data_IF_843642745017
#
_entry.id   IF_843642745017
#
_cell.length_a   1.000
_cell.length_b   1.000
_cell.length_c   1.000
_cell.angle_alpha   90.00
_cell.angle_beta   90.00
_cell.angle_gamma   90.00
#
_symmetry.space_group_name_H-M   'P 1'
#
loop_
_entity.id
_entity.type
_entity.pdbx_description
1 polymer ?
#
# COMPACT_ATOMS: atom_id res chain seq x y z
N UNK A 1 -15.18 -24.38 -10.28
CA UNK A 1 -16.89 -24.50 -10.56
C UNK A 1 -17.26 -25.66 -11.18
N UNK A 2 -16.91 -25.34 -12.76
CA UNK A 2 -17.71 -26.04 -13.36
C UNK A 2 -17.16 -27.92 -13.23
N UNK A 3 -15.54 -27.99 -13.09
CA UNK A 3 -14.78 -28.79 -13.07
C UNK A 3 -15.70 -29.64 -11.61
N UNK A 4 -16.37 -29.01 -10.72
CA UNK A 4 -17.13 -29.33 -9.41
C UNK A 4 -18.09 -30.18 -9.59
N UNK A 5 -18.95 -29.49 -10.76
CA UNK A 5 -20.09 -30.29 -11.37
C UNK A 5 -20.03 -31.57 -12.12
N UNK A 6 -18.38 -31.28 -12.87
CA UNK A 6 -18.52 -32.50 -13.64
C UNK A 6 -17.87 -33.77 -13.13
N UNK A 7 -17.05 -33.19 -11.85
CA UNK A 7 -16.50 -34.40 -11.02
C UNK A 7 -18.22 -35.12 -10.19
N UNK A 8 -19.01 -34.39 -10.11
CA UNK A 8 -20.21 -35.03 -9.62
C UNK A 8 -21.24 -35.59 -10.32
N UNK A 9 -21.37 -35.31 -11.48
CA UNK A 9 -22.54 -35.64 -12.02
C UNK A 9 -21.57 -36.25 -13.79
N UNK A 10 -20.33 -36.51 -13.69
CA UNK A 10 -19.68 -37.46 -15.38
C UNK A 10 -20.23 -36.76 -16.46
N UNK A 11 -20.92 -35.47 -16.61
CA UNK A 11 -21.40 -34.54 -17.59
C UNK A 11 -20.37 -33.84 -17.98
N UNK A 12 -19.98 -34.30 -19.56
CA UNK A 12 -19.16 -33.22 -19.67
C UNK A 12 -19.94 -31.93 -20.18
N UNK A 13 -19.63 -30.87 -19.10
CA UNK A 13 -20.37 -29.27 -19.32
C UNK A 13 -19.42 -28.63 -20.37
N UNK A 14 -19.83 -27.93 -20.96
CA UNK A 14 -19.26 -26.96 -22.33
C UNK A 14 -19.06 -25.65 -21.64
N UNK A 15 -17.87 -24.63 -21.90
CA UNK A 15 -17.25 -23.89 -21.11
C UNK A 15 -18.73 -22.72 -20.98
N UNK A 16 -18.64 -22.66 -19.01
CA UNK A 16 -19.58 -21.79 -19.07
C UNK A 16 -19.32 -20.35 -18.63
N UNK A 17 -20.13 -19.94 -19.54
CA UNK A 17 -19.91 -17.86 -19.98
C UNK A 17 -20.01 -17.90 -18.61
N UNK A 18 -19.53 -17.04 -17.81
CA UNK A 18 -19.88 -15.81 -17.03
C UNK A 18 -20.14 -14.84 -16.90
N UNK A 19 -21.46 -14.60 -17.11
CA UNK A 19 -22.30 -13.21 -17.29
C UNK A 19 -21.19 -12.20 -16.72
N UNK A 20 -20.90 -11.09 -16.89
CA UNK A 20 -19.93 -10.25 -16.45
C UNK A 20 -20.31 -9.39 -15.50
N UNK A 21 -19.77 -9.05 -14.30
CA UNK A 21 -20.31 -8.35 -13.07
C UNK A 21 -21.45 -7.51 -13.40
N UNK A 22 -21.24 -6.61 -15.22
CA UNK A 22 -21.73 -5.04 -15.48
C UNK A 22 -22.51 -5.76 -16.53
N UNK A 23 -24.08 -5.82 -16.28
CA UNK A 23 -25.07 -6.00 -17.38
C UNK A 23 -24.94 -4.60 -18.58
N UNK A 24 -25.10 -5.22 -19.81
CA UNK A 24 -25.31 -4.34 -20.80
C UNK A 24 -26.07 -2.62 -20.86
N UNK A 25 -26.97 -2.59 -19.90
CA UNK A 25 -28.06 -1.82 -20.01
C UNK A 25 -27.28 -0.65 -18.39
N UNK A 26 -26.98 -1.75 -17.58
CA UNK A 26 -26.29 -0.84 -16.75
C UNK A 26 -24.91 -0.07 -17.01
N UNK A 27 -24.08 -0.20 -18.04
CA UNK A 27 -23.03 0.33 -19.21
C UNK A 27 -23.78 1.66 -19.54
N UNK A 28 -24.62 1.39 -20.45
CA UNK A 28 -25.16 2.53 -21.18
C UNK A 28 -26.05 4.15 -20.59
N UNK A 29 -26.44 3.43 -19.06
CA UNK A 29 -26.79 3.98 -18.12
C UNK A 29 -26.02 5.14 -17.15
N UNK A 30 -24.68 4.36 -16.83
CA UNK A 30 -23.87 5.30 -16.58
C UNK A 30 -23.02 5.15 -17.45
N UNK A 31 -22.83 5.76 -18.81
CA UNK A 31 -22.07 6.46 -19.61
C UNK A 31 -23.19 7.36 -20.15
N UNK A 32 -24.33 7.76 -19.46
CA UNK A 32 -25.22 8.11 -20.14
C UNK A 32 -25.29 9.37 -19.21
N UNK A 33 -25.74 8.85 -17.77
CA UNK A 33 -25.54 9.86 -16.46
C UNK A 33 -24.28 10.29 -16.56
N UNK A 34 -22.86 9.94 -16.78
CA UNK A 34 -21.73 10.37 -16.91
C UNK A 34 -21.86 11.49 -18.14
N UNK A 35 -22.09 10.85 -19.30
CA UNK A 35 -22.53 12.30 -20.45
C UNK A 35 -23.22 13.71 -19.43
N UNK A 36 -24.23 13.53 -19.09
CA UNK A 36 -25.36 14.69 -18.49
C UNK A 36 -24.55 15.33 -17.23
N UNK A 37 -23.89 14.66 -16.36
CA UNK A 37 -23.16 15.18 -15.12
C UNK A 37 -22.08 15.70 -15.82
N UNK A 38 -21.47 15.43 -16.86
CA UNK A 38 -19.90 16.14 -17.72
C UNK A 38 -20.38 17.74 -17.55
N UNK A 39 -21.22 18.39 -17.91
CA UNK A 39 -21.53 19.59 -17.88
C UNK A 39 -21.43 20.75 -17.30
N UNK A 40 -21.92 19.62 -16.20
CA UNK A 40 -22.49 20.38 -14.87
C UNK A 40 -20.79 20.22 -13.89
N UNK A 41 -20.20 19.03 -13.73
CA UNK A 41 -19.16 18.86 -13.01
C UNK A 41 -18.33 20.10 -13.82
N UNK A 42 -17.86 19.99 -14.94
CA UNK A 42 -16.92 21.03 -15.33
C UNK A 42 -16.98 23.01 -15.44
N UNK A 43 -18.80 22.85 -14.97
CA UNK A 43 -18.98 24.48 -14.43
C UNK A 43 -18.76 24.09 -13.35
N UNK A 44 -18.43 23.62 -12.56
CA UNK A 44 -18.42 23.49 -11.11
C UNK A 44 -16.81 23.42 -10.70
N UNK A 45 -16.10 22.79 -11.90
CA UNK A 45 -14.37 22.74 -12.11
C UNK A 45 -14.28 24.00 -11.71
N UNK A 46 -14.30 24.58 -13.37
CA UNK A 46 -14.29 25.94 -13.69
C UNK A 46 -14.37 27.00 -12.34
N UNK A 47 -15.75 26.98 -11.72
CA UNK A 47 -15.96 27.99 -10.52
C UNK A 47 -14.97 28.26 -9.31
N UNK A 48 -14.01 26.56 -9.82
CA UNK A 48 -13.06 27.38 -8.73
C UNK A 48 -13.05 26.74 -7.21
N UNK A 49 -14.56 26.96 -6.88
CA UNK A 49 -15.06 26.31 -5.99
C UNK A 49 -14.72 24.70 -4.93
N UNK A 50 -14.42 23.97 -5.90
CA UNK A 50 -14.08 22.46 -5.92
C UNK A 50 -13.01 22.07 -5.08
N UNK A 51 -12.93 20.70 -4.79
CA UNK A 51 -12.17 20.03 -3.56
C UNK A 51 -10.82 19.97 -4.84
N UNK A 52 -11.03 19.58 -5.33
CA UNK A 52 -9.88 19.54 -6.55
C UNK A 52 -8.63 20.76 -7.17
N UNK A 53 -9.31 21.64 -6.79
CA UNK A 53 -8.67 22.99 -6.68
C UNK A 53 -7.24 23.16 -5.12
N UNK A 54 -7.95 22.36 -4.63
CA UNK A 54 -6.61 22.62 -3.08
C UNK A 54 -5.61 21.45 -3.59
N UNK A 55 -4.39 22.35 -3.56
CA UNK A 55 -3.24 21.19 -3.43
C UNK A 55 -3.05 20.74 -2.87
N UNK A 56 -3.48 20.84 -1.08
CA UNK A 56 -2.83 19.16 -0.38
C UNK A 56 -4.01 18.53 -0.50
N UNK A 57 -5.16 18.50 -1.22
CA UNK A 57 -5.71 17.34 -1.70
C UNK A 57 -4.78 16.44 -2.90
N UNK A 58 -4.44 17.14 -3.73
CA UNK A 58 -3.69 16.18 -4.65
C UNK A 58 -2.17 15.52 -4.13
N UNK A 59 -1.89 16.37 -3.03
CA UNK A 59 -0.91 16.12 -2.19
C UNK A 59 -0.77 14.76 -1.42
N UNK A 60 -1.86 14.61 -0.76
CA UNK A 60 -2.45 13.98 -0.59
C UNK A 60 -2.75 12.68 -0.96
N UNK A 61 -3.72 13.23 -2.41
CA UNK A 61 -3.55 11.72 -3.08
C UNK A 61 -2.39 11.42 -3.51
N UNK A 62 -1.65 11.46 -3.97
CA UNK A 62 -0.08 11.25 -4.60
C UNK A 62 0.19 10.49 -3.34
N UNK A 63 0.23 11.14 -2.26
CA UNK A 63 1.11 10.02 -1.17
C UNK A 63 0.37 8.77 -0.93
N UNK A 64 -1.14 8.58 -1.04
CA UNK A 64 -2.03 7.50 -1.28
C UNK A 64 -1.56 6.32 -2.19
N UNK A 65 -1.53 7.00 -3.59
CA UNK A 65 -1.57 6.29 -4.49
C UNK A 65 0.28 5.83 -4.31
N UNK A 66 1.37 6.09 -3.78
CA UNK A 66 2.20 6.24 -3.53
C UNK A 66 2.77 4.86 -2.44
N UNK A 67 1.38 4.62 -1.43
CA UNK A 67 1.56 3.82 -0.47
C UNK A 67 1.28 2.67 -0.98
N UNK A 68 -0.07 2.95 -1.56
CA UNK A 68 -0.58 1.34 -2.76
C UNK A 68 0.43 0.54 -3.41
N UNK A 69 1.22 1.47 -4.23
CA UNK A 69 2.10 1.19 -5.29
C UNK A 69 3.46 0.19 -4.02
N UNK A 70 4.08 0.60 -2.78
CA UNK A 70 4.94 0.54 -2.00
C UNK A 70 4.53 -0.91 -0.92
N UNK A 71 3.14 -0.76 -1.10
CA UNK A 71 2.56 -1.61 0.15
C UNK A 71 2.73 -3.00 -0.50
N UNK A 72 3.05 -3.28 -1.95
CA UNK A 72 2.95 -4.71 -3.14
C UNK A 72 1.58 -5.12 -3.19
N UNK A 73 0.48 -4.67 -3.12
CA UNK A 73 -1.32 -4.20 -3.30
C UNK A 73 -1.20 -5.13 -4.50
N UNK A 74 -0.59 -4.47 -5.25
CA UNK A 74 -0.83 -4.67 -7.08
C UNK A 74 -0.39 -6.63 -7.16
N UNK A 75 0.79 -6.98 -6.40
CA UNK A 75 1.63 -8.83 -6.50
C UNK A 75 0.22 -9.31 -5.55
N UNK A 76 -0.19 -8.60 -4.86
CA UNK A 76 -1.34 -9.71 -3.63
C UNK A 76 -2.39 -9.70 -4.26
N UNK A 77 -2.99 -8.54 -5.14
CA UNK A 77 -4.08 -8.83 -6.20
C UNK A 77 -3.92 -9.85 -7.28
N UNK A 78 -2.56 -9.65 -7.92
CA UNK A 78 -2.43 -10.66 -9.03
C UNK A 78 -2.01 -12.23 -8.69
N UNK A 79 -1.02 -11.83 -7.58
CA UNK A 79 -0.65 -13.67 -7.10
C UNK A 79 -2.07 -14.48 -5.87
N UNK A 80 -2.85 -13.32 -5.93
CA UNK A 80 -4.47 -13.72 -4.83
C UNK A 80 -3.55 -14.07 -3.49
N UNK A 81 -2.15 -12.93 -2.72
CA UNK A 81 -2.01 -14.08 -1.74
C UNK A 81 -2.63 -13.58 -0.73
N UNK A 82 -2.78 -14.90 0.40
CA UNK A 82 -3.86 -14.43 1.58
C UNK A 82 -3.71 -13.34 2.27
N UNK A 83 -4.28 -12.45 2.82
CA UNK A 83 -3.74 -11.44 3.76
C UNK A 83 -2.87 -11.76 5.07
N UNK A 84 -3.80 -13.13 5.66
CA UNK A 84 -3.30 -13.62 6.97
C UNK A 84 -3.74 -15.15 6.36
N UNK A 85 -2.19 -16.05 6.81
CA UNK A 85 -2.05 -17.74 7.05
C UNK A 85 -2.53 -17.83 8.35
N UNK A 86 -2.98 -19.40 8.52
CA UNK A 86 -2.98 -19.85 9.82
C UNK A 86 -1.71 -20.69 9.71
N UNK A 87 -1.20 -20.59 10.88
CA UNK A 87 0.02 -20.34 11.89
C UNK A 87 0.24 -22.47 10.93
N UNK A 88 1.33 -23.10 11.01
CA UNK A 88 1.43 -24.45 10.19
C UNK A 88 2.03 -25.24 11.27
N UNK A 89 1.93 -24.57 12.63
CA UNK A 89 2.10 -25.47 14.31
C UNK A 89 0.79 -25.68 14.93
N UNK A 90 -0.05 -24.34 14.57
CA UNK A 90 -1.05 -24.49 15.44
C UNK A 90 -2.58 -23.75 14.64
N UNK A 91 -3.15 -24.47 13.96
CA UNK A 91 -4.00 -24.25 13.61
C UNK A 91 -5.24 -23.34 14.26
N UNK A 92 -5.23 -22.79 15.48
CA UNK A 92 -6.07 -21.77 15.80
C UNK A 92 -5.69 -20.46 15.76
N UNK A 93 -3.78 -19.84 15.34
CA UNK A 93 -3.15 -19.18 15.49
C UNK A 93 -3.42 -18.10 13.95
N UNK A 94 -3.48 -17.06 13.67
CA UNK A 94 -3.55 -16.13 12.29
C UNK A 94 -2.31 -15.71 12.59
N UNK A 95 -1.06 -15.93 11.25
CA UNK A 95 -0.08 -15.36 10.99
C UNK A 95 0.09 -14.17 10.22
N UNK A 96 0.56 -13.13 10.61
CA UNK A 96 0.44 -12.01 9.83
C UNK A 96 1.63 -11.90 9.10
N UNK A 97 2.97 -12.34 9.13
CA UNK A 97 4.07 -12.44 8.94
C UNK A 97 4.77 -13.91 8.77
N UNK A 98 5.12 -13.63 7.23
CA UNK A 98 5.81 -15.29 6.84
C UNK A 98 7.15 -15.32 7.29
N UNK A 99 7.82 -16.40 8.00
CA UNK A 99 8.96 -16.38 8.41
C UNK A 99 10.05 -17.21 7.10
N UNK A 100 9.11 -17.54 5.47
CA UNK A 100 10.18 -17.78 4.55
C UNK A 100 10.47 -17.22 3.78
N UNK A 101 11.88 -16.83 3.24
CA UNK A 101 12.40 -16.34 2.16
C UNK A 101 11.61 -16.59 1.03
N UNK A 102 11.33 -15.30 -0.11
CA UNK A 102 10.47 -15.31 -1.21
C UNK A 102 9.14 -15.09 -1.04
N UNK A 103 8.48 -15.36 -0.04
CA UNK A 103 7.03 -15.21 -0.07
C UNK A 103 6.49 -14.18 1.04
N UNK A 104 5.95 -13.02 0.58
CA UNK A 104 5.42 -11.97 1.64
C UNK A 104 3.80 -12.38 1.59
N UNK A 105 3.49 -12.06 3.07
CA UNK A 105 1.68 -12.11 3.37
C UNK A 105 0.76 -10.59 2.75
N UNK A 106 -0.26 -10.75 2.68
CA UNK A 106 -0.80 -9.86 2.23
C UNK A 106 -0.65 -8.71 3.36
N UNK A 107 -1.32 -8.65 4.71
CA UNK A 107 -0.98 -7.96 5.84
C UNK A 107 0.33 -7.85 5.95
N UNK A 108 1.43 -8.55 5.93
CA UNK A 108 2.89 -8.29 5.86
C UNK A 108 3.67 -7.21 4.68
N UNK A 109 2.96 -7.33 3.61
CA UNK A 109 3.04 -6.20 2.89
C UNK A 109 2.39 -4.99 3.04
N UNK A 110 1.14 -4.38 3.45
CA UNK A 110 0.47 -3.84 3.96
C UNK A 110 0.94 -3.50 4.97
N UNK A 111 1.48 -3.68 6.15
CA UNK A 111 2.16 -3.36 7.29
C UNK A 111 3.45 -2.75 7.05
N UNK A 112 4.71 -3.45 6.32
CA UNK A 112 6.19 -2.81 5.66
C UNK A 112 5.78 -1.51 4.79
N UNK A 113 4.90 -1.63 3.94
CA UNK A 113 4.66 -0.61 3.34
C UNK A 113 4.03 0.99 3.50
N UNK A 114 3.68 0.38 4.90
CA UNK A 114 2.59 1.58 5.83
C UNK A 114 4.08 2.37 6.53
N UNK A 115 4.98 1.36 7.09
CA UNK A 115 6.21 1.92 7.85
C UNK A 115 7.05 2.65 6.73
N UNK A 116 7.13 2.56 5.21
CA UNK A 116 8.39 3.04 4.66
C UNK A 116 7.41 4.52 3.92
N UNK A 117 6.00 4.17 4.22
CA UNK A 117 5.46 5.91 4.00
C UNK A 117 5.21 6.72 5.11
N UNK A 118 5.39 6.31 6.21
CA UNK A 118 6.01 6.95 7.81
C UNK A 118 7.19 7.61 7.05
N UNK A 119 8.53 6.46 7.38
CA UNK A 119 9.00 6.91 7.21
C UNK A 119 9.47 8.11 6.45
N UNK A 120 8.89 8.16 5.18
CA UNK A 120 9.11 9.06 3.46
C UNK A 120 8.06 10.11 4.28
N UNK A 121 7.45 10.16 5.29
CA UNK A 121 6.61 11.35 5.54
C UNK A 121 7.42 12.01 6.65
N UNK A 122 8.03 11.48 7.48
CA UNK A 122 9.01 12.16 7.81
C UNK A 122 9.94 12.69 7.80
N UNK A 123 10.59 12.01 7.02
CA UNK A 123 11.49 12.72 6.04
C UNK A 123 11.18 14.30 5.15
N UNK A 124 10.20 14.05 4.50
CA UNK A 124 9.42 15.05 3.93
C UNK A 124 9.41 16.27 5.31
N UNK A 125 8.73 16.16 6.53
CA UNK A 125 8.81 16.86 7.48
C UNK A 125 10.02 17.64 8.32
N UNK A 126 10.67 16.65 8.29
CA UNK A 126 12.54 17.06 8.82
C UNK A 126 12.83 17.72 7.37
N UNK A 127 12.25 17.93 5.89
CA UNK A 127 13.39 18.73 5.25
C UNK A 127 12.23 20.45 4.99
N UNK A 128 10.99 20.52 5.33
CA UNK A 128 10.45 21.37 4.95
C UNK A 128 9.36 21.73 5.97
N UNK A 129 10.08 21.44 7.59
CA UNK A 129 9.45 22.44 8.75
C UNK A 129 10.08 23.14 9.47
N UNK A 130 11.74 22.62 9.45
CA UNK A 130 12.55 23.25 10.08
C UNK A 130 12.63 24.81 9.58
N UNK A 131 12.62 24.86 8.04
CA UNK A 131 12.91 25.76 7.25
C UNK A 131 11.98 27.08 7.84
N UNK A 132 10.60 26.62 7.77
CA UNK A 132 9.93 27.77 8.68
C UNK A 132 9.79 28.13 10.08
N UNK A 133 10.70 27.54 10.96
CA UNK A 133 10.77 27.63 12.40
C UNK A 133 11.46 29.25 12.36
N UNK A 134 10.72 29.87 13.02
CA UNK A 134 11.80 31.22 13.34
C UNK A 134 13.15 31.33 14.35
N UNK A 135 12.73 30.49 15.46
CA UNK A 135 13.49 30.40 16.47
C UNK A 135 14.28 28.90 16.01
N UNK A 136 16.45 29.59 16.24
CA UNK A 136 17.04 29.08 15.97
C UNK A 136 17.37 27.70 17.05
N UNK A 137 16.92 28.09 18.65
CA UNK A 137 16.73 26.61 18.96
C UNK A 137 15.96 25.57 18.67
N UNK A 138 14.65 25.73 18.50
CA UNK A 138 13.84 24.74 18.30
C UNK A 138 14.64 24.05 16.84
N UNK A 139 15.01 24.70 15.76
CA UNK A 139 15.78 24.50 14.55
C UNK A 139 16.00 23.73 14.73
N UNK A 140 17.61 23.95 16.12
CA UNK A 140 18.62 22.90 16.03
C UNK A 140 17.87 21.62 17.13
N UNK A 141 17.28 21.84 17.61
CA UNK A 141 17.17 20.85 18.31
C UNK A 141 16.14 19.83 17.68
N UNK A 142 15.02 20.01 16.51
CA UNK A 142 14.58 19.10 15.67
C UNK A 142 15.36 18.38 14.85
N UNK A 143 16.38 19.30 14.63
CA UNK A 143 17.90 18.25 13.23
C UNK A 143 18.43 17.69 14.78
N UNK A 144 19.05 17.64 15.96
CA UNK A 144 19.43 16.73 16.84
C UNK A 144 18.73 15.60 16.40
N UNK A 145 17.44 15.57 16.78
CA UNK A 145 16.14 14.97 17.34
C UNK A 145 16.46 13.89 15.72
N UNK A 146 16.30 14.26 14.40
CA UNK A 146 16.17 14.33 12.87
C UNK A 146 17.43 13.17 12.69
N UNK A 147 18.26 13.15 13.26
CA UNK A 147 19.94 12.67 13.31
C UNK A 147 19.29 11.79 13.98
N UNK A 148 19.35 11.68 15.51
CA UNK A 148 18.89 10.74 16.35
C UNK A 148 17.81 9.49 15.06
N UNK A 149 16.69 9.79 15.11
CA UNK A 149 15.52 9.09 14.44
C UNK A 149 16.03 8.44 13.33
N UNK A 150 16.29 8.91 11.84
CA UNK A 150 17.48 8.63 11.38
C UNK A 150 18.05 7.80 11.64
N UNK A 151 19.43 7.60 12.67
CA UNK A 151 19.86 6.42 12.61
C UNK A 151 19.35 5.49 13.43
N UNK A 152 18.24 5.75 14.63
CA UNK A 152 17.59 4.94 15.08
C UNK A 152 17.01 3.78 13.73
N UNK A 153 16.18 4.87 12.74
CA UNK A 153 15.44 3.76 11.60
C UNK A 153 16.33 3.00 10.86
N UNK A 154 17.41 3.42 10.16
CA UNK A 154 18.41 2.72 9.69
C UNK A 154 18.87 1.54 10.49
N UNK A 155 19.04 1.80 11.79
CA UNK A 155 19.14 0.36 12.78
C UNK A 155 18.44 -0.70 12.75
N UNK A 156 16.90 0.36 12.86
CA UNK A 156 16.02 -1.21 12.46
C UNK A 156 15.75 -1.73 11.08
N UNK A 157 15.73 -1.04 10.35
CA UNK A 157 15.65 -1.91 8.44
C UNK A 157 16.38 -2.59 8.07
N UNK A 158 17.60 -2.41 8.76
CA UNK A 158 19.33 -3.80 8.73
C UNK A 158 18.66 -4.75 9.71
N UNK A 159 17.92 -4.48 10.66
CA UNK A 159 17.40 -5.23 11.78
C UNK A 159 16.45 -6.71 11.04
N UNK A 160 15.19 -5.50 10.26
CA UNK A 160 14.09 -6.16 9.98
C UNK A 160 14.66 -7.45 8.97
N UNK A 161 15.62 -6.56 7.68
CA UNK A 161 16.62 -6.85 6.54
C UNK A 161 16.91 -8.57 7.06
N UNK A 162 17.59 -8.58 8.24
CA UNK A 162 18.42 -9.79 8.39
C UNK A 162 17.83 -10.75 8.85
N UNK A 163 16.62 -10.50 9.93
CA UNK A 163 15.20 -10.95 10.32
C UNK A 163 15.25 -12.04 8.74
N UNK A 164 14.51 -11.01 8.20
CA UNK A 164 14.11 -12.13 7.61
C UNK A 164 14.35 -12.93 5.78
N UNK A 165 16.19 -12.25 5.89
CA UNK A 165 16.75 -13.00 4.79
C UNK A 165 17.36 -14.37 5.46
N UNK A 166 17.15 -14.59 6.76
CA UNK A 166 17.79 -15.31 7.82
C UNK A 166 19.32 -15.71 7.48
N UNK A 167 20.21 -14.75 6.78
CA UNK A 167 21.66 -14.21 6.64
C UNK A 167 21.72 -13.25 7.98
N UNK A 168 22.59 -13.72 9.24
CA UNK A 168 23.20 -13.74 10.03
C UNK A 168 23.57 -12.91 9.43
N UNK A 169 24.09 -11.94 8.98
CA UNK A 169 25.35 -10.93 8.23
C UNK A 169 26.33 -11.17 9.35
N UNK A 170 27.36 -11.26 9.16
CA UNK A 170 28.24 -10.96 10.27
C UNK A 170 28.55 -9.96 10.48
N UNK A 171 29.29 -9.51 11.87
CA UNK A 171 29.18 -8.54 11.86
C UNK A 171 30.76 -7.68 10.99
N UNK A 172 31.11 -7.61 10.12
CA UNK A 172 32.30 -7.29 9.79
C UNK A 172 32.11 -5.69 8.96
N UNK A 173 30.93 -5.40 8.89
CA UNK A 173 30.81 -4.00 8.30
C UNK A 173 30.28 -3.08 8.96
N UNK A 174 30.88 -3.12 10.27
CA UNK A 174 30.86 -1.90 11.52
C UNK A 174 32.27 -1.85 11.72
N UNK A 175 33.13 -1.72 10.54
CA UNK A 175 34.65 -1.04 10.47
C UNK A 175 34.77 0.09 10.01
N UNK A 176 34.25 1.40 10.43
CA UNK A 176 34.78 2.55 9.99
C UNK A 176 34.22 3.84 10.99
#
# INVERSE_FOLDING_TARGET
>A
MAEFIEAKTKLTVGPIHQPGFISKKLKIIIITLGLILTPFLVRKIVAGNTLLHKKHIWMAGSVFVYFFSASGTMYNVINKIPIAMVDRDDPKKLVFFYDGNGMQLGAEGVTVGFLYTIFRLLLAFITHVPVHVKSRNIQRLVMLLAIFVSFWAVKKVIYLYNWKTGSGLPAYTYRM
#
